data_IF_206265943918
#
_entry.id   IF_206265943918
#
_cell.length_a   1.000
_cell.length_b   1.000
_cell.length_c   1.000
_cell.angle_alpha   90.00
_cell.angle_beta   90.00
_cell.angle_gamma   90.00
#
_symmetry.space_group_name_H-M   'P 1'
#
loop_
_entity.id
_entity.type
_entity.pdbx_description
1 polymer ?
#
# COMPACT_ATOMS: atom_id res chain seq x y z
N UNK A 1 -6.04 -8.34 -22.46
CA UNK A 1 -5.37 -9.07 -21.27
C UNK A 1 -5.50 -8.38 -20.16
N UNK A 2 -6.55 -8.78 -19.24
CA UNK A 2 -6.84 -8.14 -18.20
C UNK A 2 -6.24 -7.81 -17.27
N UNK A 3 -6.38 -6.54 -16.98
CA UNK A 3 -6.10 -5.96 -15.47
C UNK A 3 -6.33 -7.18 -14.05
N UNK A 4 -4.83 -7.84 -13.62
CA UNK A 4 -5.31 -8.63 -12.33
C UNK A 4 -6.02 -8.14 -10.93
N UNK A 5 -7.24 -8.00 -11.84
CA UNK A 5 -8.56 -7.51 -10.60
C UNK A 5 -8.69 -9.03 -10.08
N UNK A 6 -8.75 -8.58 -8.47
CA UNK A 6 -9.63 -9.74 -7.86
C UNK A 6 -9.83 -11.06 -8.42
N UNK A 7 -8.92 -11.73 -8.81
CA UNK A 7 -9.30 -13.32 -9.49
C UNK A 7 -7.82 -13.94 -9.67
N UNK A 8 -7.78 -15.48 -9.74
CA UNK A 8 -6.73 -16.42 -8.94
C UNK A 8 -5.33 -15.95 -8.60
N UNK A 9 -5.04 -16.50 -7.95
CA UNK A 9 -4.02 -16.55 -6.88
C UNK A 9 -2.63 -16.43 -7.92
N UNK A 10 -1.97 -15.62 -8.53
CA UNK A 10 -1.04 -16.19 -9.74
C UNK A 10 0.55 -16.23 -9.34
N UNK A 11 1.31 -17.45 -9.64
CA UNK A 11 2.75 -18.03 -8.84
C UNK A 11 3.66 -17.11 -10.31
N UNK A 12 4.80 -16.95 -9.66
CA UNK A 12 6.09 -16.49 -9.83
C UNK A 12 7.09 -17.02 -9.66
N UNK A 13 8.20 -17.20 -10.21
CA UNK A 13 9.73 -17.93 -10.23
C UNK A 13 10.56 -16.34 -9.82
N UNK A 14 11.17 -16.42 -8.89
CA UNK A 14 12.05 -15.79 -8.92
C UNK A 14 13.23 -16.27 -9.81
N UNK A 15 14.26 -15.41 -10.30
CA UNK A 15 15.50 -16.03 -10.75
C UNK A 15 16.87 -16.16 -10.23
N UNK A 16 17.53 -17.07 -10.70
CA UNK A 16 19.09 -16.81 -9.40
C UNK A 16 19.65 -15.67 -9.50
N UNK A 17 20.01 -15.09 -8.30
CA UNK A 17 20.52 -13.87 -8.33
C UNK A 17 20.20 -12.16 -8.60
N UNK A 18 18.67 -12.64 -8.78
CA UNK A 18 17.87 -11.84 -9.03
C UNK A 18 17.36 -10.87 -7.81
N UNK A 19 17.57 -9.59 -7.69
CA UNK A 19 17.08 -8.89 -6.99
C UNK A 19 15.61 -8.63 -6.91
N UNK A 20 14.84 -8.02 -5.18
CA UNK A 20 13.67 -7.87 -5.64
C UNK A 20 13.10 -6.85 -6.61
N UNK A 21 13.98 -6.34 -6.87
CA UNK A 21 13.37 -5.04 -7.22
C UNK A 21 13.44 -5.58 -9.22
N UNK A 22 14.12 -6.21 -9.81
CA UNK A 22 14.35 -7.42 -11.18
C UNK A 22 13.11 -7.65 -11.29
N UNK A 23 12.59 -8.92 -9.87
CA UNK A 23 12.06 -9.80 -10.14
C UNK A 23 10.33 -9.32 -9.89
N UNK A 24 10.14 -7.71 -9.26
CA UNK A 24 8.85 -7.50 -9.62
C UNK A 24 8.81 -6.43 -10.58
N UNK A 25 9.69 -5.77 -11.37
CA UNK A 25 9.47 -5.46 -12.80
C UNK A 25 9.43 -5.72 -13.94
N UNK A 26 9.91 -7.35 -14.01
CA UNK A 26 10.13 -8.62 -14.41
C UNK A 26 8.83 -8.89 -14.38
N UNK A 27 7.87 -8.99 -13.85
CA UNK A 27 6.61 -9.64 -13.37
C UNK A 27 5.48 -8.14 -13.37
N UNK A 28 5.71 -7.08 -13.61
CA UNK A 28 4.80 -6.05 -13.55
C UNK A 28 3.73 -6.04 -14.50
N UNK A 29 2.45 -5.41 -14.13
CA UNK A 29 1.08 -5.41 -15.27
C UNK A 29 1.70 -4.62 -16.58
N UNK A 30 1.08 -5.13 -17.90
CA UNK A 30 1.84 -4.20 -18.67
C UNK A 30 1.86 -2.75 -18.42
N UNK A 31 2.39 -1.86 -19.47
CA UNK A 31 2.06 -0.59 -18.82
C UNK A 31 2.12 0.15 -17.46
N UNK A 32 2.23 -0.39 -17.01
CA UNK A 32 2.83 -0.20 -15.69
C UNK A 32 4.00 0.18 -15.06
N UNK A 33 4.19 1.07 -14.29
CA UNK A 33 5.99 1.64 -13.82
C UNK A 33 5.75 1.25 -11.84
N UNK A 34 6.57 1.30 -10.91
CA UNK A 34 6.50 1.29 -9.74
C UNK A 34 6.57 2.49 -8.88
N UNK A 35 5.58 2.70 -8.10
CA UNK A 35 5.50 4.22 -7.57
C UNK A 35 5.82 4.49 -6.53
N UNK A 36 6.59 3.48 -6.00
CA UNK A 36 7.32 3.52 -4.87
C UNK A 36 8.60 2.52 -4.64
N UNK A 37 9.25 2.89 -3.42
CA UNK A 37 10.58 1.24 -3.70
C UNK A 37 9.99 0.06 -3.12
N UNK A 38 10.38 -0.74 -3.61
CA UNK A 38 9.95 -1.91 -3.52
C UNK A 38 10.85 -3.11 -1.99
N UNK A 39 9.79 -3.51 -1.26
CA UNK A 39 10.10 -3.59 0.02
C UNK A 39 10.25 -5.23 -0.02
N UNK A 40 11.93 -5.51 0.15
CA UNK A 40 12.04 -6.66 0.91
C UNK A 40 11.81 -6.89 2.31
N UNK A 41 11.08 -7.66 2.94
CA UNK A 41 11.37 -7.88 4.30
C UNK A 41 10.92 -8.98 5.06
N UNK A 42 11.41 -8.81 6.30
CA UNK A 42 11.27 -10.37 7.21
C UNK A 42 10.39 -10.11 8.32
N UNK A 43 9.44 -8.40 8.25
CA UNK A 43 9.24 -7.84 9.66
C UNK A 43 7.94 -8.64 9.69
N UNK A 44 7.25 -9.15 8.58
CA UNK A 44 5.72 -9.59 8.75
C UNK A 44 5.69 -10.66 8.84
N UNK A 45 5.20 -11.21 10.01
CA UNK A 45 5.45 -12.11 11.17
C UNK A 45 6.47 -13.48 10.63
N UNK A 46 8.14 -13.29 10.54
CA UNK A 46 8.78 -13.66 10.33
C UNK A 46 9.27 -14.07 9.08
N UNK A 47 8.46 -13.84 7.98
CA UNK A 47 8.75 -14.46 7.01
C UNK A 47 9.06 -13.38 5.59
N UNK A 48 10.15 -13.90 4.91
CA UNK A 48 10.72 -12.48 3.81
C UNK A 48 9.33 -12.13 2.43
N UNK A 49 8.78 -11.13 2.56
CA UNK A 49 7.98 -11.19 1.57
C UNK A 49 8.49 -10.02 0.86
N UNK A 50 8.23 -9.68 -0.64
CA UNK A 50 8.64 -9.27 -1.84
C UNK A 50 6.90 -7.97 -1.75
N UNK A 51 7.13 -6.92 -1.62
CA UNK A 51 5.89 -6.09 -1.74
C UNK A 51 6.57 -4.64 -2.68
N UNK A 52 5.25 -4.69 -3.72
CA UNK A 52 5.71 -3.14 -4.66
C UNK A 52 4.25 -2.95 -5.52
N UNK A 53 4.27 -1.80 -5.43
CA UNK A 53 3.32 -1.02 -5.81
C UNK A 53 3.07 -0.43 -7.38
N UNK A 54 2.54 -0.55 -8.31
CA UNK A 54 2.72 0.09 -9.82
C UNK A 54 1.76 0.52 -9.66
N UNK A 55 1.75 1.70 -10.28
CA UNK A 55 1.07 2.75 -11.80
C UNK A 55 0.80 2.05 -12.64
N UNK A 56 -0.65 2.10 -12.47
CA UNK A 56 -1.21 1.48 -13.82
C UNK A 56 -1.44 3.01 -15.04
N UNK A 57 -1.26 2.03 -16.66
CA UNK A 57 -1.25 3.24 -17.29
C UNK A 57 -0.57 4.31 -17.08
N UNK A 58 0.85 4.22 -16.54
CA UNK A 58 1.49 5.19 -16.60
C UNK A 58 1.78 6.11 -17.73
N UNK A 59 2.04 5.51 -19.19
CA UNK A 59 1.86 6.26 -20.05
C UNK A 59 0.99 7.55 -20.82
N UNK A 60 -0.15 7.29 -19.95
CA UNK A 60 -1.57 7.69 -20.03
C UNK A 60 -1.27 9.66 -19.84
N UNK A 61 -1.73 9.96 -20.97
CA UNK A 61 -2.26 11.45 -20.49
C UNK A 61 -3.21 12.12 -19.88
N UNK A 62 -3.34 11.58 -18.86
CA UNK A 62 -4.73 11.68 -18.09
C UNK A 62 -3.73 11.10 -16.77
N UNK A 63 -4.08 12.10 -15.88
CA UNK A 63 -3.52 12.31 -14.16
C UNK A 63 -4.03 11.04 -13.26
N UNK A 64 -4.65 10.22 -13.96
CA UNK A 64 -6.18 9.40 -13.07
C UNK A 64 -4.54 7.68 -13.19
N UNK A 65 -4.11 7.48 -11.91
CA UNK A 65 -3.91 6.45 -12.42
C UNK A 65 -3.95 5.90 -11.10
N UNK A 66 -4.56 4.47 -11.41
CA UNK A 66 -4.80 3.95 -10.00
C UNK A 66 -3.67 3.10 -9.72
N UNK A 67 -2.89 3.40 -8.36
CA UNK A 67 -2.15 2.52 -7.82
C UNK A 67 -2.35 1.37 -7.50
N UNK A 68 -1.84 0.07 -7.72
CA UNK A 68 -2.35 -1.12 -7.43
C UNK A 68 -0.79 -1.76 -6.64
N UNK A 69 -1.26 -2.32 -5.72
CA UNK A 69 -0.54 -2.99 -4.27
C UNK A 69 -0.46 -4.26 -4.63
N UNK A 70 0.70 -5.44 -4.63
CA UNK A 70 0.60 -6.37 -4.78
C UNK A 70 2.02 -6.60 -3.37
N UNK A 71 1.31 -7.87 -2.86
CA UNK A 71 2.65 -8.90 -1.87
C UNK A 71 2.75 -10.23 -2.17
N UNK A 72 4.23 -10.36 -2.68
CA UNK A 72 4.76 -11.41 -3.05
C UNK A 72 5.27 -12.77 -1.63
N UNK A 73 4.34 -13.95 -1.68
CA UNK A 73 4.70 -14.09 -0.69
C UNK A 73 5.41 -16.09 -0.87
N UNK A 74 6.49 -16.33 -0.39
CA UNK A 74 7.38 -17.68 -0.13
C UNK A 74 6.30 -18.71 -0.25
N UNK A 75 6.16 -19.74 -1.65
CA UNK A 75 5.40 -20.75 -1.22
C UNK A 75 6.81 -21.99 -0.96
N UNK A 76 6.34 -23.49 -0.93
CA UNK A 76 7.27 -24.24 -0.18
C UNK A 76 8.15 -24.44 -1.06
N UNK A 77 8.14 -24.21 -2.67
CA UNK A 77 9.53 -24.62 -3.46
C UNK A 77 10.23 -23.27 -3.47
N UNK A 78 11.48 -23.52 -3.41
CA UNK A 78 12.54 -22.40 -3.25
C UNK A 78 12.67 -21.16 -4.76
N UNK A 79 12.33 -20.07 -4.50
CA UNK A 79 11.81 -18.99 -5.38
C UNK A 79 10.58 -18.88 -6.00
N UNK A 80 9.55 -19.54 -5.66
CA UNK A 80 8.31 -19.28 -5.79
C UNK A 80 8.13 -18.88 -5.08
N UNK A 81 7.16 -17.96 -5.33
CA UNK A 81 5.97 -16.97 -4.89
C UNK A 81 4.73 -16.62 -5.09
N UNK A 82 3.73 -16.74 -4.52
CA UNK A 82 2.12 -16.43 -4.55
C UNK A 82 2.24 -14.89 -4.52
N UNK A 83 1.22 -14.21 -5.83
CA UNK A 83 0.82 -13.00 -5.82
C UNK A 83 -0.33 -12.72 -4.72
N UNK A 84 -0.61 -12.02 -3.76
CA UNK A 84 -1.58 -11.41 -3.00
C UNK A 84 -1.89 -10.15 -3.40
N UNK A 85 -2.86 -10.11 -3.64
CA UNK A 85 -3.38 -8.13 -4.09
C UNK A 85 -3.52 -7.81 -2.89
N UNK A 86 -3.09 -6.74 -2.96
CA UNK A 86 -3.18 -5.70 -1.14
C UNK A 86 -4.44 -4.79 -1.92
N UNK A 87 -4.40 -3.74 -2.28
CA UNK A 87 -5.80 -2.95 -2.73
C UNK A 87 -5.61 -2.01 -3.81
N UNK A 88 -6.03 -1.04 -4.51
CA UNK A 88 -5.81 -0.46 -5.36
C UNK A 88 -6.47 0.71 -4.75
N UNK A 89 -5.50 2.06 -4.85
CA UNK A 89 -5.88 3.56 -4.50
C UNK A 89 -5.59 4.27 -5.28
N UNK A 90 -6.57 4.89 -5.45
CA UNK A 90 -6.95 6.29 -6.47
C UNK A 90 -7.64 7.03 -5.94
N UNK A 91 -7.14 8.73 -6.31
CA UNK A 91 -8.46 9.80 -5.75
C UNK A 91 -8.54 10.43 -7.23
N UNK A 92 -9.97 11.03 -7.32
CA UNK A 92 -10.50 11.96 -8.95
C UNK A 92 -9.05 13.05 -8.94
N UNK A 93 -8.71 12.95 -9.91
CA UNK A 93 -7.92 13.85 -11.23
C UNK A 93 -6.32 13.77 -10.01
N UNK A 94 -6.17 13.29 -9.23
CA UNK A 94 -4.56 13.65 -8.48
C UNK A 94 -3.88 12.35 -8.29
N UNK A 95 -2.79 12.71 -8.33
CA UNK A 95 -1.75 11.23 -8.65
C UNK A 95 -1.58 10.96 -7.04
N UNK A 96 -1.86 9.63 -6.64
CA UNK A 96 -1.67 8.94 -5.42
C UNK A 96 -0.08 8.11 -5.49
N UNK A 97 0.42 8.40 -4.20
CA UNK A 97 1.81 7.84 -3.87
C UNK A 97 1.88 7.34 -2.30
N UNK A 98 2.02 6.10 -2.12
CA UNK A 98 2.63 5.37 -1.59
C UNK A 98 4.26 6.04 -0.73
N UNK A 99 3.31 6.59 0.34
CA UNK A 99 4.53 7.34 1.42
C UNK A 99 5.04 6.35 2.18
N UNK A 100 4.44 5.52 2.99
CA UNK A 100 5.58 4.77 3.37
C UNK A 100 4.55 3.51 3.99
N UNK A 101 5.32 2.41 4.05
CA UNK A 101 4.71 1.29 4.62
C UNK A 101 5.77 0.19 5.91
N UNK A 102 5.00 0.03 6.87
CA UNK A 102 4.94 -0.60 8.00
C UNK A 102 4.42 -1.46 8.77
N UNK A 103 5.03 -2.35 9.66
CA UNK A 103 4.13 -3.34 10.29
C UNK A 103 3.96 -2.85 11.83
N UNK A 104 3.07 -3.14 12.44
CA UNK A 104 2.42 -2.33 13.66
C UNK A 104 1.42 -3.32 14.29
N UNK A 105 0.99 -3.39 15.70
CA UNK A 105 -0.16 -4.28 15.75
C UNK A 105 -0.95 -2.77 16.02
N UNK A 106 -2.15 -3.53 15.45
CA UNK A 106 -3.54 -2.33 15.36
C UNK A 106 -4.92 -3.23 15.44
N UNK A 107 -5.30 -4.54 16.05
CA UNK A 107 -6.33 -5.15 16.48
C UNK A 107 -5.99 -5.77 17.68
N UNK A 108 -4.83 -5.45 18.34
CA UNK A 108 -4.86 -6.35 20.01
C UNK A 108 -4.39 -7.88 20.05
N UNK A 109 -4.30 -8.68 18.36
CA UNK A 109 -3.68 -9.94 18.66
C UNK A 109 -2.15 -9.71 18.53
N UNK A 110 -1.40 -11.04 18.47
CA UNK A 110 -0.30 -11.45 18.87
C UNK A 110 0.52 -10.76 17.31
N UNK A 111 0.10 -10.69 16.21
CA UNK A 111 0.49 -10.41 14.57
C UNK A 111 0.61 -9.28 14.65
N UNK A 112 1.18 -8.39 13.16
CA UNK A 112 1.41 -7.47 12.86
C UNK A 112 0.71 -7.26 11.87
N UNK A 113 0.13 -5.82 11.99
CA UNK A 113 -1.38 -5.47 10.47
C UNK A 113 0.24 -4.66 9.69
N UNK A 114 -0.48 -4.51 8.60
CA UNK A 114 0.50 -4.25 7.07
C UNK A 114 -0.27 -2.63 6.92
N UNK A 115 0.82 -1.49 7.27
CA UNK A 115 -0.33 -0.27 7.20
C UNK A 115 0.71 0.43 6.47
N UNK A 116 -0.17 0.69 5.60
CA UNK A 116 0.38 1.50 3.87
C UNK A 116 -0.44 3.02 4.30
N UNK A 117 0.78 4.53 4.45
CA UNK A 117 0.17 5.53 4.36
C UNK A 117 0.19 5.80 2.72
N UNK A 118 -0.54 6.67 2.41
CA UNK A 118 -0.65 7.42 0.71
C UNK A 118 -0.89 8.98 1.05
N UNK A 119 -0.49 9.63 0.10
CA UNK A 119 -0.55 11.04 -0.43
C UNK A 119 -0.95 11.06 -1.81
N UNK A 120 -2.18 12.15 -1.43
CA UNK A 120 -2.38 12.75 -2.94
C UNK A 120 -2.82 14.62 -2.82
N UNK A 121 -1.94 15.00 -3.84
CA UNK A 121 -1.56 16.54 -3.90
C UNK A 121 -2.63 16.86 -4.69
N UNK A 122 -3.69 17.57 -3.99
CA UNK A 122 -4.83 18.41 -4.84
C UNK A 122 -4.59 19.62 -4.61
N UNK A 123 -4.78 20.25 -6.10
CA UNK A 123 -4.99 21.58 -6.29
C UNK A 123 -5.96 22.36 -6.99
N UNK A 124 -7.25 21.94 -6.25
CA UNK A 124 -8.58 23.12 -7.18
C UNK A 124 -8.49 24.16 -6.40
N UNK A 125 -7.66 24.56 -7.25
CA UNK A 125 -8.18 26.47 -7.09
C UNK A 125 -9.05 26.94 -5.89
N UNK A 126 -9.44 27.41 -4.72
CA UNK A 126 -10.71 28.21 -4.01
C UNK A 126 -11.26 27.03 -3.38
N UNK A 127 -11.25 25.78 -3.30
CA UNK A 127 -11.69 24.71 -2.74
C UNK A 127 -10.86 24.00 -1.35
N UNK A 128 -9.53 23.65 -1.55
CA UNK A 128 -9.19 22.51 -1.41
C UNK A 128 -7.81 22.58 -1.97
N UNK A 129 -6.43 22.73 -1.37
CA UNK A 129 -4.90 22.48 -1.41
C UNK A 129 -4.02 22.05 -0.59
N UNK A 130 -3.16 21.14 -1.21
CA UNK A 130 -2.08 20.66 -0.52
C UNK A 130 -2.38 19.28 -0.26
N UNK A 131 -1.52 18.62 0.85
CA UNK A 131 -0.94 17.00 0.77
C UNK A 131 -2.33 16.34 1.52
N UNK A 132 -3.27 15.43 1.31
CA UNK A 132 -4.14 14.91 2.01
C UNK A 132 -3.17 13.09 2.31
N UNK A 133 -3.14 13.26 3.48
CA UNK A 133 -2.07 11.45 4.23
C UNK A 133 -3.65 10.89 4.33
N UNK A 134 -3.66 9.52 3.74
CA UNK A 134 -4.76 8.43 4.22
C UNK A 134 -3.98 6.84 5.01
N UNK A 135 -3.99 6.63 5.77
CA UNK A 135 -3.67 5.43 5.98
C UNK A 135 -4.69 4.23 6.38
N UNK A 136 -4.28 3.15 5.02
CA UNK A 136 -4.96 1.96 4.66
C UNK A 136 -3.95 0.73 6.28
N UNK A 137 -4.90 -0.10 6.88
CA UNK A 137 -4.48 -0.75 7.51
C UNK A 137 -4.99 -1.94 6.85
N UNK A 138 -4.39 -3.24 7.26
CA UNK A 138 -4.36 -3.94 6.26
C UNK A 138 -4.14 -5.75 7.15
N UNK A 139 -5.21 -6.66 7.54
CA UNK A 139 -4.70 -7.94 8.49
C UNK A 139 -3.83 -8.54 8.30
N UNK A 140 -3.04 -9.54 8.74
CA UNK A 140 -2.22 -10.30 9.00
C UNK A 140 -2.30 -11.42 7.84
N UNK A 141 -1.32 -12.44 7.31
CA UNK A 141 -1.97 -13.32 6.51
C UNK A 141 -1.14 -14.67 6.92
N UNK A 142 -2.24 -15.51 6.62
CA UNK A 142 -2.03 -17.28 6.65
C UNK A 142 -0.75 -17.35 5.50
N UNK A 143 0.38 -17.82 6.01
CA UNK A 143 1.55 -17.90 5.04
C UNK A 143 1.40 -19.22 4.86
N UNK A 144 0.68 -20.23 5.06
CA UNK A 144 0.28 -21.16 4.21
C UNK A 144 -1.02 -21.21 3.59
N UNK A 145 -1.74 -20.55 3.62
CA UNK A 145 -2.84 -20.28 2.61
C UNK A 145 -3.23 -19.13 2.26
N UNK A 146 -1.93 -18.60 1.67
CA UNK A 146 -2.35 -17.02 1.86
C UNK A 146 -3.75 -16.59 0.62
N UNK A 147 -4.42 -15.47 1.04
CA UNK A 147 -5.36 -15.49 0.33
C UNK A 147 -5.24 -14.46 -1.05
N UNK A 148 -6.34 -14.32 -1.83
CA UNK A 148 -6.25 -13.73 -2.85
C UNK A 148 -5.90 -12.52 -2.92
N UNK A 149 -6.61 -11.87 -2.12
CA UNK A 149 -6.64 -10.08 -1.87
C UNK A 149 -6.28 -10.38 -0.03
N UNK A 150 -5.66 -9.34 0.31
CA UNK A 150 -5.80 -8.68 1.89
C UNK A 150 -6.82 -8.83 2.43
N UNK A 151 -6.95 -8.88 3.63
CA UNK A 151 -8.54 -7.99 4.12
C UNK A 151 -8.39 -6.94 4.76
N UNK A 152 -8.70 -5.58 4.57
CA UNK A 152 -8.57 -4.67 5.10
C UNK A 152 -9.36 -4.41 6.62
N UNK A 153 -8.72 -3.46 6.95
CA UNK A 153 -9.27 -3.31 8.38
C UNK A 153 -9.82 -1.65 8.61
N UNK A 154 -10.95 -1.43 7.51
CA UNK A 154 -11.51 -0.30 7.49
C UNK A 154 -11.66 0.87 8.86
N UNK A 155 -12.32 0.59 9.76
CA UNK A 155 -12.70 1.07 10.87
C UNK A 155 -11.36 1.47 11.55
N UNK A 156 -10.54 1.03 11.69
CA UNK A 156 -8.94 1.25 12.23
C UNK A 156 -8.14 1.86 10.87
N UNK A 157 -8.07 2.21 9.36
CA UNK A 157 -8.23 2.70 8.62
C UNK A 157 -8.79 4.40 8.84
N UNK A 158 -9.76 4.69 9.21
CA UNK A 158 -10.75 5.60 9.24
C UNK A 158 -10.53 6.67 10.65
N UNK A 159 -9.81 5.36 11.56
CA UNK A 159 -9.22 6.12 12.67
C UNK A 159 -7.96 6.57 12.66
N UNK A 160 -6.81 6.20 11.67
CA UNK A 160 -5.55 6.67 11.37
C UNK A 160 -5.30 7.64 10.55
N UNK A 161 -6.36 7.82 9.57
CA UNK A 161 -6.47 8.73 8.59
C UNK A 161 -5.66 9.68 8.93
N UNK A 162 -4.62 10.73 8.15
CA UNK A 162 -3.52 11.94 8.37
C UNK A 162 -4.73 12.97 8.02
N UNK A 163 -5.05 12.96 7.29
CA UNK A 163 -6.17 14.29 6.85
C UNK A 163 -5.11 15.36 5.82
N UNK A 164 -6.21 16.61 5.46
CA UNK A 164 -5.29 17.72 4.87
C UNK A 164 -4.24 18.24 5.49
N UNK A 165 -2.96 18.28 5.11
CA UNK A 165 -2.05 19.25 5.33
C UNK A 165 -1.99 20.38 4.23
N UNK A 166 -2.54 21.82 4.58
CA UNK A 166 -2.80 22.70 3.37
C UNK A 166 -4.15 23.80 4.00
N UNK A 167 -4.78 24.01 2.80
CA UNK A 167 -6.10 24.92 2.94
C UNK A 167 -7.73 24.58 2.78
N UNK A 168 -8.45 24.50 3.63
CA UNK A 168 -9.64 24.10 3.02
C UNK A 168 -10.37 25.21 2.84
N UNK A 169 -11.50 25.60 2.18
CA UNK A 169 -12.37 26.76 2.18
C UNK A 169 -12.87 26.21 3.59
N UNK A 170 -13.61 25.61 4.48
CA UNK A 170 -14.41 25.41 5.14
C UNK A 170 -13.50 25.32 6.85
N UNK A 171 -12.54 24.94 7.17
CA UNK A 171 -11.39 25.45 8.01
C UNK A 171 -10.43 26.67 7.66
N UNK A 172 -10.39 27.24 6.56
CA UNK A 172 -8.70 28.03 6.67
C UNK A 172 -7.32 26.98 6.17
N UNK A 173 -6.69 27.57 7.05
CA UNK A 173 -5.04 26.02 7.09
C UNK A 173 -5.38 25.54 8.02
N UNK A 174 -5.15 24.33 7.10
CA UNK A 174 -5.46 22.82 8.37
C UNK A 174 -4.09 21.79 8.14
N UNK A 175 -3.50 21.32 8.88
CA UNK A 175 -2.48 20.59 9.63
C UNK A 175 -2.74 19.28 9.80
N UNK A 176 -2.13 18.47 8.93
CA UNK A 176 -2.44 17.00 8.86
C UNK A 176 -1.64 16.36 10.44
N UNK A 177 -1.87 15.21 10.82
CA UNK A 177 -1.78 14.24 12.32
C UNK A 177 -1.06 13.40 12.39
N UNK A 178 -1.47 12.41 11.53
CA UNK A 178 -0.40 11.07 10.86
C UNK A 178 -0.49 10.81 10.04
N UNK A 179 0.66 11.73 9.43
CA UNK A 179 1.60 11.90 8.54
C UNK A 179 3.01 10.82 8.16
N UNK A 180 3.55 10.30 8.84
CA UNK A 180 4.27 9.60 9.33
C UNK A 180 4.16 7.93 9.91
N UNK A 181 4.62 7.44 9.95
CA UNK A 181 4.89 6.11 10.78
C UNK A 181 4.87 5.96 12.08
N UNK A 182 5.72 6.85 12.90
CA UNK A 182 6.12 7.39 13.79
C UNK A 182 4.86 7.98 14.46
N UNK A 183 3.77 8.87 13.99
CA UNK A 183 2.89 9.44 14.16
C UNK A 183 1.69 8.13 14.25
N UNK A 184 1.52 7.56 13.21
CA UNK A 184 0.52 6.37 13.64
C UNK A 184 0.75 5.18 14.62
N UNK A 185 2.04 5.07 14.92
CA UNK A 185 2.29 3.85 16.03
C UNK A 185 2.02 4.59 17.18
N UNK A 186 2.22 6.28 17.22
CA UNK A 186 1.85 6.75 18.27
C UNK A 186 0.62 6.90 18.92
N UNK A 187 -0.24 6.72 17.98
CA UNK A 187 -2.17 6.51 17.66
C UNK A 187 -2.26 5.63 17.92
N UNK A 188 -2.01 4.80 17.52
CA UNK A 188 -2.44 3.24 17.73
C UNK A 188 -1.93 2.78 19.03
N UNK A 189 -0.96 3.21 19.49
CA UNK A 189 -0.56 2.95 21.37
C UNK A 189 -1.89 4.04 22.47
N UNK A 190 -2.27 5.09 21.89
CA UNK A 190 -3.00 5.78 22.58
C UNK A 190 -4.48 4.82 22.52
N UNK A 191 -5.37 4.41 20.84
CA UNK A 191 -6.41 3.33 21.24
C UNK A 191 -5.95 2.26 21.68
N UNK A 192 -5.19 1.87 22.34
CA UNK A 192 -4.42 0.83 23.20
C UNK A 192 -4.48 -0.52 22.71
N UNK A 193 -3.73 -0.21 21.38
CA UNK A 193 -2.64 -1.15 20.55
C UNK A 193 -1.47 -1.55 20.99
#
# INVERSE_FOLDING_TARGET
>A
MGLAREGVAQQFQRKPYESAKEFVERIKPNGSDLNCEVLETPYWNNKTVVIAWYILDANSSIPNHEVVGYVYVPVAAEGKYQQVFIDSYQDDNVETKIASVFFANADRDAAREMLVISTCEHRLQYLYEGTEFTTWVYDDIDFNKPPAKLKGLDKISDQLSGGLNGYSDAQGKVKAKLTNAAAVRKELRKLGY
#
